data_IF_780213382317
#
_entry.id   IF_780213382317
#
_cell.length_a   1.000
_cell.length_b   1.000
_cell.length_c   1.000
_cell.angle_alpha   90.00
_cell.angle_beta   90.00
_cell.angle_gamma   90.00
#
_symmetry.space_group_name_H-M   'P 1'
#
loop_
_entity.id
_entity.type
_entity.pdbx_description
1 polymer ?
#
# COMPACT_ATOMS: atom_id res chain seq x y z
N UNK A 1 4.20 14.91 12.54
CA UNK A 1 2.83 14.45 11.94
C UNK A 1 3.15 13.57 11.38
N UNK A 2 2.88 12.30 11.52
CA UNK A 2 1.88 11.16 10.52
C UNK A 2 0.32 10.94 10.08
N UNK A 3 0.45 11.73 9.49
CA UNK A 3 -1.15 11.95 9.00
C UNK A 3 -2.02 11.06 8.46
N UNK A 4 -1.29 10.34 7.97
CA UNK A 4 -1.71 8.94 7.04
C UNK A 4 -2.16 8.27 7.44
N UNK A 5 -1.20 7.65 8.86
CA UNK A 5 -1.05 6.23 9.45
C UNK A 5 -2.30 6.29 10.31
N UNK A 6 -2.96 6.74 11.16
CA UNK A 6 -4.44 6.66 11.60
C UNK A 6 -5.32 6.31 10.35
N UNK A 7 -5.56 6.91 9.22
CA UNK A 7 -6.15 6.53 8.05
C UNK A 7 -6.05 5.40 7.63
N UNK A 8 -4.68 5.23 6.78
CA UNK A 8 -4.19 3.82 6.92
C UNK A 8 -4.28 2.69 7.82
N UNK A 9 -4.26 2.66 8.82
CA UNK A 9 -4.88 1.88 10.15
C UNK A 9 -6.37 1.48 9.58
N UNK A 10 -7.33 2.45 9.66
CA UNK A 10 -8.13 1.96 9.14
C UNK A 10 -8.92 1.48 8.10
N UNK A 11 -8.08 1.59 6.97
CA UNK A 11 -8.15 1.16 6.02
C UNK A 11 -7.70 -0.51 6.41
N UNK A 12 -6.52 -0.79 6.73
CA UNK A 12 -6.30 -1.94 6.60
C UNK A 12 -6.86 -2.72 8.07
N UNK A 13 -7.44 -2.92 9.07
CA UNK A 13 -8.21 -3.25 10.30
C UNK A 13 -9.80 -3.25 9.84
N UNK A 14 -9.80 -2.11 9.57
CA UNK A 14 -11.59 -1.99 9.56
C UNK A 14 -12.05 -2.69 7.82
N UNK A 15 -11.95 -1.32 7.15
CA UNK A 15 -12.13 -1.74 5.58
C UNK A 15 -11.66 -2.99 4.85
N UNK A 16 -10.06 -3.24 5.31
CA UNK A 16 -9.41 -4.37 4.52
C UNK A 16 -9.89 -5.55 5.22
N UNK A 17 -10.09 -5.76 6.54
CA UNK A 17 -9.99 -6.45 7.97
C UNK A 17 -8.75 -7.71 7.48
N UNK A 18 -7.75 -6.62 7.13
CA UNK A 18 -5.95 -7.90 6.55
C UNK A 18 -5.55 -7.53 8.02
N UNK A 19 -5.78 -6.51 8.91
CA UNK A 19 -4.39 -6.55 10.29
C UNK A 19 -5.51 -6.23 11.89
N UNK A 20 -5.33 -6.64 12.45
CA UNK A 20 -5.54 -6.36 13.89
C UNK A 20 -4.69 -4.65 14.94
N UNK A 21 -5.93 -3.98 14.80
CA UNK A 21 -5.38 -3.35 15.55
C UNK A 21 -5.24 -3.21 17.49
N UNK A 22 -3.88 -2.62 17.74
CA UNK A 22 -3.03 -3.09 19.01
C UNK A 22 -3.85 -1.65 20.13
N UNK A 23 -4.06 -0.90 20.00
CA UNK A 23 -5.07 0.38 20.55
C UNK A 23 -4.95 1.26 19.85
N UNK A 24 -5.78 2.51 20.55
CA UNK A 24 -5.98 4.04 20.06
C UNK A 24 -4.24 4.63 20.09
N UNK A 25 -3.97 5.46 19.98
CA UNK A 25 -2.75 6.06 18.88
C UNK A 25 -2.38 7.01 20.21
N UNK A 26 -2.81 7.49 21.47
CA UNK A 26 -2.56 8.12 22.22
C UNK A 26 -1.55 7.96 23.58
N UNK A 27 -1.33 6.83 23.52
CA UNK A 27 -0.60 6.23 25.20
C UNK A 27 0.54 5.76 24.27
N UNK A 28 1.23 5.20 25.22
CA UNK A 28 2.19 4.33 25.03
C UNK A 28 1.75 2.79 26.02
N UNK A 29 1.98 1.97 24.56
CA UNK A 29 1.47 0.59 24.32
C UNK A 29 2.21 -0.41 25.38
N UNK A 30 1.69 -0.50 26.63
CA UNK A 30 2.65 -1.94 27.34
C UNK A 30 3.05 -3.03 26.57
N UNK A 31 4.45 -3.47 26.65
CA UNK A 31 4.36 -4.98 26.73
C UNK A 31 3.38 -6.18 26.60
N UNK A 32 2.72 -6.36 27.68
CA UNK A 32 1.74 -7.36 27.73
C UNK A 32 0.81 -7.18 26.75
N UNK A 33 0.28 -5.81 26.08
CA UNK A 33 -0.53 -5.48 25.57
C UNK A 33 -0.42 -6.03 23.81
N UNK A 34 0.88 -6.17 23.51
CA UNK A 34 1.49 -6.11 22.24
C UNK A 34 1.59 -7.71 21.74
N UNK A 35 1.59 -8.28 23.33
CA UNK A 35 2.06 -9.74 23.31
C UNK A 35 0.99 -10.61 23.31
N UNK A 36 -0.67 -10.58 23.85
CA UNK A 36 -1.89 -10.44 23.41
C UNK A 36 -2.44 -10.24 22.07
N UNK A 37 -2.22 -9.01 21.49
CA UNK A 37 -2.73 -8.90 20.17
C UNK A 37 -1.72 -10.08 19.28
N UNK A 38 -0.30 -10.08 19.51
CA UNK A 38 0.57 -10.52 18.32
C UNK A 38 -0.18 -12.17 18.57
N UNK A 39 -0.08 -12.90 19.94
CA UNK A 39 -1.02 -14.52 20.54
C UNK A 39 -2.35 -14.27 19.33
N UNK A 40 -3.24 -13.31 20.08
CA UNK A 40 -4.48 -13.52 19.00
C UNK A 40 -4.29 -13.60 17.40
N UNK A 41 -3.57 -12.23 16.80
CA UNK A 41 -2.44 -12.84 15.48
C UNK A 41 -2.29 -14.28 14.63
N UNK A 42 -1.66 -14.81 15.66
CA UNK A 42 -0.95 -15.90 15.56
C UNK A 42 -1.41 -17.35 15.62
N UNK A 43 -2.59 -17.26 16.77
CA UNK A 43 -3.21 -18.35 17.28
C UNK A 43 -4.74 -18.31 17.79
N UNK A 44 -5.06 -17.36 17.15
CA UNK A 44 -6.60 -17.90 16.96
C UNK A 44 -7.57 -17.73 16.01
N UNK A 45 -9.03 -18.07 15.80
CA UNK A 45 -9.87 -18.26 14.45
C UNK A 45 -9.52 -16.83 13.94
N UNK A 46 -9.88 -15.53 14.88
CA UNK A 46 -9.77 -14.36 14.18
C UNK A 46 -8.69 -14.26 13.53
N UNK A 47 -7.00 -14.74 14.07
CA UNK A 47 -6.24 -14.24 13.51
C UNK A 47 -5.97 -15.46 12.08
N UNK A 48 -6.67 -16.60 12.03
CA UNK A 48 -6.76 -17.39 10.98
C UNK A 48 -7.69 -16.48 9.74
N UNK A 49 -8.01 -15.87 9.97
CA UNK A 49 -9.32 -15.32 8.73
C UNK A 49 -8.46 -13.75 8.32
N UNK A 50 -7.92 -13.37 9.39
CA UNK A 50 -7.16 -12.24 8.99
C UNK A 50 -5.70 -12.38 8.02
N UNK A 51 -5.43 -13.53 8.28
CA UNK A 51 -3.99 -13.80 7.45
C UNK A 51 -4.84 -14.31 5.88
N UNK A 52 -5.44 -15.60 6.27
CA UNK A 52 -6.24 -15.79 5.13
C UNK A 52 -6.81 -14.73 4.20
N UNK A 53 -7.90 -13.56 4.60
CA UNK A 53 -8.14 -12.63 4.26
C UNK A 53 -6.77 -11.86 2.99
N UNK A 54 -5.82 -11.52 4.00
CA UNK A 54 -4.07 -11.18 3.56
C UNK A 54 -3.42 -11.48 2.26
N UNK A 55 -3.26 -13.23 2.76
CA UNK A 55 -3.44 -13.90 0.92
C UNK A 55 -4.33 -13.88 0.10
N UNK A 56 -5.35 -13.73 0.22
CA UNK A 56 -6.13 -13.43 -1.08
C UNK A 56 -6.11 -12.02 -1.85
N UNK A 57 -5.93 -10.70 -1.03
CA UNK A 57 -5.71 -10.18 -1.06
C UNK A 57 -4.21 -9.70 -1.57
N UNK A 58 -3.27 -10.53 -1.21
CA UNK A 58 -1.56 -10.11 -1.78
C UNK A 58 -1.99 -11.07 -3.13
N UNK A 59 -2.94 -11.90 -3.45
CA UNK A 59 -3.01 -12.64 -4.86
C UNK A 59 -3.65 -11.34 -5.80
N UNK A 60 -4.74 -10.57 -5.80
CA UNK A 60 -5.39 -9.48 -6.35
C UNK A 60 -4.45 -8.72 -6.53
N UNK A 61 -3.58 -8.13 -5.37
CA UNK A 61 -2.78 -6.96 -6.32
C UNK A 61 -1.63 -7.79 -7.09
N UNK A 62 -1.09 -8.77 -6.73
CA UNK A 62 -0.26 -9.68 -7.73
C UNK A 62 -0.77 -9.50 -8.90
N UNK A 63 -2.06 -10.24 -9.34
CA UNK A 63 -2.26 -10.18 -10.40
C UNK A 63 -2.96 -9.16 -11.10
N UNK A 64 -3.42 -7.40 -10.62
CA UNK A 64 -4.10 -6.48 -10.73
C UNK A 64 -2.15 -5.89 -11.41
N UNK A 65 -0.93 -6.40 -11.13
CA UNK A 65 0.48 -5.41 -11.36
C UNK A 65 1.21 -6.51 -11.56
N UNK A 66 1.46 -8.05 -12.36
CA UNK A 66 1.72 -8.32 -13.40
C UNK A 66 1.49 -7.67 -14.50
N UNK A 67 2.07 -8.53 -15.66
CA UNK A 67 2.27 -8.58 -17.13
C UNK A 67 0.70 -8.52 -17.88
N UNK A 68 0.32 -7.56 -18.14
CA UNK A 68 -1.46 -7.65 -18.56
C UNK A 68 -2.33 -7.42 -17.67
N UNK A 69 -1.96 -7.13 -16.42
CA UNK A 69 -2.55 -6.79 -14.70
C UNK A 69 -3.34 -5.59 -15.57
N UNK A 70 -4.38 -4.99 -14.50
CA UNK A 70 -5.22 -4.04 -15.05
C UNK A 70 -4.44 -2.29 -14.42
N UNK A 71 -3.87 -2.80 -13.58
CA UNK A 71 -2.86 -1.83 -12.60
C UNK A 71 -1.87 -1.35 -13.46
N UNK A 72 -1.42 -2.62 -14.34
CA UNK A 72 -0.12 -2.32 -15.66
C UNK A 72 -0.14 -1.61 -16.55
N UNK A 73 -2.02 -2.25 -17.11
CA UNK A 73 -2.34 -1.52 -18.63
C UNK A 73 -2.71 -0.53 -17.99
N UNK A 74 -3.22 0.02 -17.26
CA UNK A 74 -3.69 1.66 -16.66
C UNK A 74 -2.27 2.75 -16.93
N UNK A 75 -1.35 1.83 -16.20
CA UNK A 75 -0.16 2.64 -16.30
C UNK A 75 0.12 2.99 -17.68
N UNK A 76 0.31 2.13 -18.17
CA UNK A 76 0.92 1.98 -19.65
C UNK A 76 0.09 2.92 -20.05
N UNK A 77 -0.52 2.87 -20.60
CA UNK A 77 -2.05 3.45 -21.33
C UNK A 77 -1.54 5.19 -20.55
N UNK A 78 -1.59 5.35 -19.61
CA UNK A 78 -0.66 6.50 -18.56
C UNK A 78 0.54 6.77 -19.45
N UNK A 79 1.44 6.09 -19.29
CA UNK A 79 2.54 6.95 -19.73
C UNK A 79 2.82 6.87 -22.02
N UNK A 80 2.08 6.17 -22.22
CA UNK A 80 1.46 6.37 -23.74
C UNK A 80 1.04 8.05 -24.10
N UNK A 81 -0.19 8.33 -22.83
CA UNK A 81 -0.66 9.40 -22.92
C UNK A 81 0.06 10.38 -23.38
N UNK A 82 0.96 10.29 -21.87
CA UNK A 82 2.09 11.77 -21.53
C UNK A 82 3.48 11.60 -22.59
N UNK A 83 3.89 10.64 -22.92
CA UNK A 83 4.80 10.46 -23.96
C UNK A 83 4.09 10.54 -25.62
N UNK A 84 3.25 10.88 -25.87
CA UNK A 84 2.57 11.05 -27.36
C UNK A 84 2.84 12.80 -26.81
N UNK A 85 2.96 13.65 -26.16
CA UNK A 85 3.33 14.80 -26.42
C UNK A 85 4.83 15.34 -26.45
N UNK A 86 5.68 13.95 -26.23
CA UNK A 86 6.99 13.98 -26.42
C UNK A 86 7.59 14.35 -27.72
N UNK A 87 6.42 13.89 -28.87
CA UNK A 87 6.59 14.11 -30.59
C UNK A 87 6.43 15.36 -30.88
N UNK A 88 6.13 16.07 -30.05
CA UNK A 88 6.02 17.67 -30.48
C UNK A 88 6.20 18.59 -29.15
N UNK A 89 7.51 18.15 -28.94
CA UNK A 89 8.48 19.47 -28.12
C UNK A 89 9.76 19.07 -28.11
N UNK A 90 10.27 20.63 -28.34
CA UNK A 90 11.99 20.27 -28.59
C UNK A 90 12.25 19.72 -26.46
N UNK A 91 13.65 19.08 -26.79
CA UNK A 91 14.20 18.03 -25.82
C UNK A 91 14.40 19.60 -24.88
N UNK A 92 14.02 20.21 -24.07
CA UNK A 92 14.59 21.30 -22.91
C UNK A 92 14.18 20.83 -21.40
N UNK A 93 14.69 20.27 -20.51
CA UNK A 93 15.24 20.85 -19.51
C UNK A 93 14.03 20.49 -18.43
N UNK A 94 14.45 19.37 -17.58
CA UNK A 94 14.44 19.60 -15.90
C UNK A 94 12.66 20.37 -15.51
N UNK A 95 11.53 18.95 -16.26
CA UNK A 95 10.32 19.23 -15.52
C UNK A 95 10.14 18.60 -13.91
N UNK A 96 10.16 19.47 -13.38
CA UNK A 96 9.94 18.92 -11.90
C UNK A 96 8.45 17.84 -11.35
N UNK A 97 7.79 18.48 -12.36
CA UNK A 97 6.70 17.27 -12.68
C UNK A 97 6.68 15.50 -12.70
N UNK A 98 7.97 15.49 -13.40
CA UNK A 98 9.04 14.05 -13.48
C UNK A 98 8.77 13.65 -12.03
N UNK A 99 9.49 14.69 -10.85
CA UNK A 99 10.30 13.88 -9.97
C UNK A 99 9.07 14.12 -9.08
N UNK A 100 7.69 14.81 -9.27
CA UNK A 100 6.75 14.50 -8.39
C UNK A 100 5.91 13.67 -8.40
N UNK A 101 5.67 12.85 -9.75
CA UNK A 101 4.98 11.57 -10.05
C UNK A 101 6.12 10.54 -9.82
N UNK A 102 7.44 10.61 -9.91
CA UNK A 102 8.38 9.38 -9.56
C UNK A 102 8.29 9.74 -7.84
N UNK A 103 8.05 10.66 -7.10
CA UNK A 103 8.03 10.67 -5.60
C UNK A 103 6.51 10.09 -5.40
N UNK A 104 5.74 10.15 -6.14
CA UNK A 104 4.16 10.06 -5.56
C UNK A 104 4.22 8.60 -5.75
N UNK A 105 4.55 7.90 -6.79
CA UNK A 105 4.64 6.50 -7.01
C UNK A 105 5.84 5.99 -6.10
N UNK A 106 6.75 6.42 -6.00
CA UNK A 106 7.65 5.56 -4.88
C UNK A 106 6.83 5.55 -3.52
N UNK A 107 6.56 6.51 -3.19
CA UNK A 107 5.49 6.47 -2.03
C UNK A 107 4.25 5.59 -2.03
N UNK A 108 3.78 5.53 -2.93
CA UNK A 108 2.64 4.07 -2.89
C UNK A 108 3.04 2.78 -3.10
N UNK A 109 4.20 2.68 -3.85
CA UNK A 109 4.89 1.42 -3.92
C UNK A 109 5.48 0.36 -2.75
N UNK A 110 6.18 2.08 -2.15
CA UNK A 110 7.42 1.72 -0.91
C UNK A 110 5.71 1.29 0.01
N UNK A 111 4.81 1.90 0.80
CA UNK A 111 3.62 2.07 1.44
C UNK A 111 3.21 0.10 1.27
N UNK A 112 3.35 -0.13 0.19
CA UNK A 112 2.84 -1.59 0.00
C UNK A 112 3.73 -2.70 0.10
N UNK A 113 5.04 -2.25 -0.25
CA UNK A 113 6.45 -3.47 -0.16
C UNK A 113 7.01 -3.37 1.25
N UNK A 114 7.45 -2.39 2.10
CA UNK A 114 7.89 -2.07 3.55
C UNK A 114 7.10 -2.70 4.59
N UNK A 115 5.78 -3.09 4.29
CA UNK A 115 4.74 -3.77 5.20
C UNK A 115 4.96 -5.61 5.14
N UNK A 116 5.97 -6.33 4.15
CA UNK A 116 6.05 -7.21 3.89
C UNK A 116 7.33 -7.99 4.11
N UNK A 117 7.96 -7.66 4.67
CA UNK A 117 9.67 -8.07 5.13
C UNK A 117 9.35 -8.16 6.88
#
# INVERSE_FOLDING_TARGET
MHSDQPTNAVLVTEILKVGLAVREWTEIVKAPTIESVVKRLMDSEEGEEVRKRAQELAVVVRRATEEGGASRVELDSFIAHICRDDDQLPKSGNNILHRIFLFLFTKFVCLVFFSLR
#
